data_IF_153648058169
#
_entry.id   IF_153648058169
#
_cell.length_a   1.000
_cell.length_b   1.000
_cell.length_c   1.000
_cell.angle_alpha   90.00
_cell.angle_beta   90.00
_cell.angle_gamma   90.00
#
_symmetry.space_group_name_H-M   'P 1'
#
loop_
_entity.id
_entity.type
_entity.pdbx_description
1 polymer ?
#
# COMPACT_ATOMS: atom_id res chain seq x y z
N UNK A 1 14.22 -4.68 0.64
CA UNK A 1 14.30 -4.21 1.88
C UNK A 1 12.95 -3.27 2.09
N UNK A 2 12.62 -3.01 3.66
CA UNK A 2 11.45 -2.19 4.06
C UNK A 2 12.41 -0.70 4.23
N UNK A 3 11.94 0.42 3.72
CA UNK A 3 12.33 1.16 4.55
C UNK A 3 11.41 2.38 4.82
N UNK A 4 11.06 2.84 6.60
CA UNK A 4 9.93 3.04 6.74
C UNK A 4 10.58 4.87 7.05
N UNK A 5 9.73 5.87 6.77
CA UNK A 5 9.93 7.42 7.00
C UNK A 5 8.71 7.75 7.84
N UNK A 6 9.27 7.51 9.21
CA UNK A 6 8.20 7.27 10.45
C UNK A 6 8.30 8.95 11.28
N UNK A 7 7.25 9.59 11.64
CA UNK A 7 7.53 10.44 13.23
C UNK A 7 7.73 11.79 12.40
N UNK A 8 7.81 12.31 13.73
CA UNK A 8 8.33 13.77 13.79
C UNK A 8 9.13 14.40 12.63
N UNK A 9 10.24 13.80 12.26
CA UNK A 9 10.88 14.06 11.05
C UNK A 9 10.32 14.35 9.59
N UNK A 10 9.01 13.95 9.26
CA UNK A 10 7.79 14.30 8.38
C UNK A 10 6.87 14.61 8.64
N UNK A 11 6.87 16.17 9.61
CA UNK A 11 5.56 16.39 9.64
C UNK A 11 5.72 17.72 8.27
N UNK A 12 5.67 17.52 6.85
CA UNK A 12 5.58 18.35 6.04
C UNK A 12 4.31 19.68 6.03
N UNK A 13 5.05 20.74 6.11
CA UNK A 13 3.83 21.49 5.49
C UNK A 13 3.64 21.39 4.11
N UNK A 14 2.89 20.86 3.61
CA UNK A 14 2.60 20.57 1.79
C UNK A 14 2.58 22.02 1.75
N UNK A 15 3.73 23.05 1.22
CA UNK A 15 3.44 24.12 0.86
C UNK A 15 2.30 24.37 -0.53
N UNK A 16 1.46 25.37 -0.08
CA UNK A 16 0.19 25.96 -1.21
C UNK A 16 1.40 26.35 -2.86
N UNK A 17 2.59 24.93 -3.33
CA UNK A 17 2.52 24.91 -4.14
C UNK A 17 2.93 23.94 -5.31
N UNK A 18 2.76 24.18 -6.52
CA UNK A 18 2.68 23.26 -7.48
C UNK A 18 3.97 22.68 -7.62
N UNK A 19 3.80 21.12 -6.86
CA UNK A 19 4.98 20.70 -6.50
C UNK A 19 4.86 19.46 -7.66
N UNK A 20 5.61 19.50 -8.23
CA UNK A 20 5.78 18.51 -9.57
C UNK A 20 5.70 16.99 -9.29
N UNK A 21 4.93 16.45 -10.16
CA UNK A 21 4.86 14.58 -9.62
C UNK A 21 6.29 14.46 -9.92
N UNK A 22 6.48 13.13 -8.60
CA UNK A 22 7.76 12.78 -8.82
C UNK A 22 6.97 11.27 -8.52
N UNK A 23 8.19 10.23 -8.81
CA UNK A 23 7.67 8.60 -8.63
C UNK A 23 9.35 8.55 -7.68
N UNK A 24 8.67 6.75 -7.25
CA UNK A 24 10.19 5.87 -6.39
C UNK A 24 10.00 4.55 -7.39
N UNK A 25 11.27 4.67 -7.24
CA UNK A 25 12.03 3.30 -7.70
C UNK A 25 11.43 1.70 -7.11
N UNK A 26 10.41 1.85 -5.68
CA UNK A 26 9.85 1.22 -4.70
C UNK A 26 8.24 1.21 -5.21
N UNK A 27 7.72 0.90 -4.48
CA UNK A 27 6.49 0.81 -4.01
C UNK A 27 6.32 1.80 -2.67
N UNK A 28 5.28 2.82 -2.51
CA UNK A 28 4.90 3.89 -1.57
C UNK A 28 3.39 3.40 -1.17
N UNK A 29 3.70 3.23 0.34
CA UNK A 29 2.81 2.62 1.36
C UNK A 29 2.64 3.80 1.92
N UNK A 30 1.58 4.23 2.17
CA UNK A 30 1.24 5.88 2.95
C UNK A 30 -0.09 5.61 4.06
N UNK A 31 0.50 5.96 5.16
CA UNK A 31 -0.67 6.18 6.05
C UNK A 31 -0.81 8.00 6.55
N UNK A 32 -2.53 8.02 6.34
CA UNK A 32 -2.88 9.43 6.93
C UNK A 32 -3.17 9.47 8.28
N UNK A 33 -2.85 9.88 9.25
CA UNK A 33 -3.34 10.35 10.50
C UNK A 33 -4.16 11.64 10.67
N UNK A 34 -4.05 12.64 10.26
CA UNK A 34 -4.82 13.25 10.75
C UNK A 34 -3.99 14.72 8.70
N UNK A 35 -5.54 15.48 8.69
CA UNK A 35 -5.52 16.61 7.76
C UNK A 35 -6.24 16.37 6.40
N UNK A 36 -5.73 17.26 5.97
CA UNK A 36 -6.91 17.22 4.17
C UNK A 36 -5.80 17.81 3.41
N UNK A 37 -6.37 17.17 1.93
CA UNK A 37 -5.67 17.51 0.88
C UNK A 37 -6.04 17.24 -0.42
N UNK A 38 -5.48 16.98 -1.51
CA UNK A 38 -5.28 16.76 -2.64
C UNK A 38 -4.16 15.85 -3.04
N UNK A 39 -4.41 14.25 -3.23
CA UNK A 39 -3.63 13.31 -4.07
C UNK A 39 -3.87 13.45 -5.10
N UNK A 40 -2.53 13.98 -6.60
CA UNK A 40 -2.57 13.36 -7.41
C UNK A 40 -1.81 12.37 -7.95
N UNK A 41 -2.63 10.93 -9.02
CA UNK A 41 -2.32 9.84 -8.69
C UNK A 41 -2.30 9.74 -10.41
N UNK A 42 -1.38 9.86 -11.07
CA UNK A 42 -1.16 10.36 -12.51
C UNK A 42 -2.04 11.61 -13.03
N UNK A 43 -3.17 11.44 -13.71
CA UNK A 43 -3.30 12.40 -14.07
C UNK A 43 -5.07 12.72 -13.35
N UNK A 44 -5.23 11.64 -12.47
CA UNK A 44 -6.23 12.10 -11.36
C UNK A 44 -6.25 12.75 -10.20
N UNK A 45 -6.91 13.53 -9.71
CA UNK A 45 -7.11 14.84 -8.67
C UNK A 45 -8.19 13.76 -7.91
N UNK A 46 -7.68 13.55 -6.19
CA UNK A 46 -8.42 13.04 -5.36
C UNK A 46 -8.59 13.85 -4.28
N UNK A 47 -9.22 14.23 -3.42
CA UNK A 47 -8.73 14.70 -2.38
C UNK A 47 -9.12 13.85 -0.94
N UNK A 48 -8.09 13.90 -0.50
CA UNK A 48 -7.76 12.78 0.89
C UNK A 48 -8.22 13.56 2.25
N UNK A 49 -8.64 12.60 3.67
CA UNK A 49 -8.89 13.17 4.97
C UNK A 49 -7.55 12.62 5.79
N UNK A 50 -7.48 12.44 6.83
CA UNK A 50 -7.22 11.58 7.67
C UNK A 50 -8.13 10.61 8.12
N UNK A 51 -6.91 9.12 8.30
CA UNK A 51 -7.12 7.94 8.29
C UNK A 51 -7.80 7.69 7.41
N UNK A 52 -6.96 7.91 6.09
CA UNK A 52 -6.60 7.42 4.78
C UNK A 52 -5.20 6.38 4.14
N UNK A 53 -5.17 5.45 3.89
CA UNK A 53 -4.06 5.16 3.57
C UNK A 53 -3.92 5.27 1.92
N UNK A 54 -2.73 5.20 1.07
CA UNK A 54 -1.76 5.26 0.09
C UNK A 54 -1.24 3.85 -0.71
N UNK A 55 -1.86 3.43 -1.14
CA UNK A 55 -0.97 2.12 -2.30
C UNK A 55 -0.43 2.36 -3.06
N UNK A 56 0.72 2.98 -3.28
CA UNK A 56 1.66 3.96 -5.05
C UNK A 56 2.45 2.54 -5.59
N UNK A 57 2.28 2.00 -6.68
CA UNK A 57 3.25 1.34 -7.18
C UNK A 57 4.97 1.88 -7.69
N UNK A 58 5.32 1.21 -7.86
CA UNK A 58 7.00 2.18 -8.66
C UNK A 58 6.53 2.58 -9.53
N UNK A 59 7.40 3.88 -9.88
CA UNK A 59 7.66 4.70 -11.01
C UNK A 59 6.11 5.34 -11.35
N UNK A 60 4.71 5.27 -10.27
CA UNK A 60 4.04 5.60 -11.00
C UNK A 60 3.88 7.13 -10.26
N UNK A 61 3.10 7.88 -11.31
CA UNK A 61 3.60 9.34 -10.87
C UNK A 61 2.41 10.09 -9.84
N UNK A 62 3.11 10.74 -9.11
CA UNK A 62 1.85 10.64 -7.98
C UNK A 62 2.43 12.58 -7.54
N UNK A 63 1.69 13.07 -6.41
CA UNK A 63 2.11 14.08 -5.44
C UNK A 63 1.17 14.45 -4.69
N UNK A 64 1.24 14.46 -3.55
CA UNK A 64 0.43 14.92 -2.38
C UNK A 64 0.75 16.67 -2.01
N UNK A 65 -0.44 17.53 -2.07
CA UNK A 65 -0.58 18.40 -1.70
C UNK A 65 -1.52 18.62 -0.61
N UNK A 66 -1.22 19.24 0.74
CA UNK A 66 -2.45 19.71 1.77
C UNK A 66 -3.11 20.43 1.58
N UNK A 67 -4.60 21.07 1.86
CA UNK A 67 -5.09 22.31 1.53
C UNK A 67 -4.66 23.41 2.22
N UNK A 68 -4.64 24.48 1.63
CA UNK A 68 -4.21 25.77 2.20
C UNK A 68 -4.36 25.68 4.22
N UNK A 69 -3.15 26.10 4.84
CA UNK A 69 -3.26 26.04 6.13
C UNK A 69 -3.86 25.03 6.93
N UNK A 70 -3.93 23.46 6.27
CA UNK A 70 -4.04 22.56 7.16
C UNK A 70 -2.47 21.72 7.43
N UNK A 71 -2.67 21.41 8.34
CA UNK A 71 -1.20 20.47 8.72
C UNK A 71 -1.53 18.82 8.49
N UNK A 72 -1.12 17.84 7.24
CA UNK A 72 -1.06 16.86 7.42
C UNK A 72 0.06 16.02 8.52
N UNK A 73 -0.19 14.90 9.06
CA UNK A 73 0.57 13.62 9.12
C UNK A 73 0.69 12.28 8.30
N UNK A 74 1.49 12.57 7.89
CA UNK A 74 1.49 11.12 6.84
C UNK A 74 3.27 10.23 7.55
N UNK A 75 2.46 9.07 7.94
CA UNK A 75 3.98 7.82 7.48
C UNK A 75 4.12 7.50 6.32
N UNK A 76 5.22 6.91 5.74
CA UNK A 76 5.50 6.18 4.41
C UNK A 76 6.31 5.02 4.92
N UNK A 77 5.69 3.44 4.18
CA UNK A 77 6.91 2.69 3.57
C UNK A 77 7.24 2.56 2.08
N UNK A 78 8.30 2.35 2.15
CA UNK A 78 9.10 1.97 0.75
C UNK A 78 9.38 0.15 0.69
N UNK A 79 9.23 -0.45 -0.50
CA UNK A 79 9.10 -1.66 -0.52
C UNK A 79 9.77 -1.83 -1.45
N UNK A 80 10.70 -2.59 -1.92
CA UNK A 80 11.05 -3.35 -3.01
C UNK A 80 10.05 -4.80 -3.20
N UNK A 81 9.03 -4.66 -4.06
CA UNK A 81 8.10 -5.55 -3.66
C UNK A 81 8.08 -6.47 -4.72
N UNK A 82 9.06 -6.69 -5.66
CA UNK A 82 9.60 -7.79 -6.70
C UNK A 82 10.84 -8.37 -6.12
N UNK A 83 11.49 -8.10 -5.32
CA UNK A 83 12.50 -8.60 -4.32
C UNK A 83 12.12 -8.88 -3.19
N UNK A 84 10.84 -8.66 -2.39
CA UNK A 84 10.36 -9.58 -1.80
C UNK A 84 9.50 -10.74 -1.58
N UNK A 85 8.98 -10.46 -3.25
CA UNK A 85 7.59 -11.79 -3.45
C UNK A 85 8.73 -12.85 -3.96
N UNK A 86 9.78 -12.59 -4.65
CA UNK A 86 10.62 -13.37 -5.11
C UNK A 86 11.34 -14.38 -4.04
N UNK A 87 11.56 -13.61 -3.05
CA UNK A 87 12.33 -14.28 -2.20
C UNK A 87 11.83 -15.34 -0.54
N UNK A 88 9.75 -14.66 -1.42
CA UNK A 88 9.26 -15.39 -0.08
C UNK A 88 7.87 -16.73 -0.49
N UNK A 89 7.52 -15.96 -1.65
CA UNK A 89 6.85 -17.16 -2.44
C UNK A 89 7.26 -18.18 -2.78
N UNK A 90 6.48 -19.58 -2.76
CA UNK A 90 6.56 -20.99 -3.48
C UNK A 90 6.86 -20.81 -4.30
N UNK A 91 6.67 -20.09 -5.54
CA UNK A 91 7.12 -20.22 -6.98
C UNK A 91 7.04 -18.77 -7.83
N UNK A 92 7.81 -18.87 -8.53
CA UNK A 92 8.02 -17.71 -9.60
C UNK A 92 6.64 -17.29 -10.41
N UNK A 93 5.67 -18.06 -10.77
CA UNK A 93 4.57 -17.69 -10.95
C UNK A 93 3.91 -16.89 -9.88
N UNK A 94 3.81 -17.82 -8.74
CA UNK A 94 2.84 -16.76 -7.95
C UNK A 94 3.36 -15.32 -7.49
N UNK A 95 4.65 -15.29 -7.58
CA UNK A 95 5.51 -13.76 -7.47
C UNK A 95 5.14 -13.18 -8.15
N UNK A 96 4.70 -13.23 -9.56
CA UNK A 96 5.14 -12.79 -11.19
C UNK A 96 2.90 -12.44 -11.06
N UNK A 97 2.56 -13.11 -10.30
CA UNK A 97 0.88 -12.79 -10.37
C UNK A 97 0.34 -12.05 -9.81
N UNK A 98 1.11 -12.18 -8.35
CA UNK A 98 0.97 -11.21 -7.38
C UNK A 98 1.15 -9.87 -7.86
N UNK A 99 2.54 -9.68 -8.11
CA UNK A 99 3.63 -8.49 -8.58
C UNK A 99 2.34 -7.58 -9.60
N UNK A 100 2.15 -7.79 -10.96
CA UNK A 100 1.31 -7.48 -11.76
C UNK A 100 -0.23 -7.27 -11.32
N UNK A 101 -1.12 -7.82 -10.07
CA UNK A 101 -2.32 -7.11 -9.90
C UNK A 101 -1.96 -6.14 -8.65
N UNK A 102 -0.85 -6.06 -7.96
CA UNK A 102 -0.09 -5.10 -6.67
C UNK A 102 0.17 -3.75 -7.82
N UNK A 103 0.95 -4.07 -8.79
CA UNK A 103 1.48 -2.87 -10.29
C UNK A 103 0.31 -2.75 -10.47
N UNK A 104 -1.16 -2.97 -10.38
CA UNK A 104 -2.02 -2.47 -11.53
C UNK A 104 -2.48 -1.44 -11.61
N UNK A 105 -2.26 -0.35 -10.22
CA UNK A 105 -2.76 0.58 -9.64
C UNK A 105 -2.61 1.14 -8.84
N UNK A 106 -2.85 2.97 -8.52
CA UNK A 106 -2.88 3.32 -7.43
C UNK A 106 -4.21 3.26 -6.44
N UNK A 107 -3.96 3.43 -5.51
CA UNK A 107 -4.80 3.00 -4.50
C UNK A 107 -4.95 4.47 -3.04
N UNK A 108 -5.99 5.09 -3.22
CA UNK A 108 -6.62 5.53 -2.09
C UNK A 108 -7.55 5.14 -1.41
N UNK A 109 -7.48 4.86 0.01
CA UNK A 109 -9.32 4.07 0.57
C UNK A 109 -9.01 4.71 2.24
N UNK A 110 -9.91 4.52 2.80
CA UNK A 110 -10.41 5.11 3.97
C UNK A 110 -9.88 3.13 4.90
N UNK A 111 -9.69 3.37 5.90
CA UNK A 111 -9.01 2.05 7.02
C UNK A 111 -10.78 1.79 7.08
N UNK A 112 -11.86 2.08 7.06
CA UNK A 112 -13.24 1.36 7.83
C UNK A 112 -13.62 0.58 6.48
N UNK A 113 -13.07 1.29 4.81
CA UNK A 113 -13.33 0.30 3.53
C UNK A 113 -12.61 -1.04 3.42
N UNK A 114 -10.95 -0.68 4.17
CA UNK A 114 -10.05 -2.28 3.98
C UNK A 114 -9.58 -2.64 5.51
N UNK A 115 -10.20 -2.64 6.59
CA UNK A 115 -9.69 -2.24 8.30
C UNK A 115 -8.05 -3.21 8.16
N UNK A 116 -8.62 -4.39 7.84
CA UNK A 116 -7.34 -5.42 7.75
C UNK A 116 -6.16 -5.35 6.80
N UNK A 117 -6.35 -4.58 5.95
CA UNK A 117 -5.10 -3.56 5.35
C UNK A 117 -4.64 -2.67 5.88
N UNK A 118 -5.18 -1.76 6.36
CA UNK A 118 -4.96 -0.31 6.87
C UNK A 118 -4.00 -0.87 8.17
N UNK A 119 -4.66 -1.97 9.22
CA UNK A 119 -4.19 -2.58 10.36
C UNK A 119 -2.64 -3.29 10.27
N UNK A 120 -2.83 -3.67 8.84
CA UNK A 120 -1.99 -4.34 8.42
C UNK A 120 -0.52 -2.89 7.97
N UNK A 121 -0.63 -2.01 7.72
CA UNK A 121 0.17 -0.88 7.36
C UNK A 121 0.67 -0.07 8.68
N UNK A 122 -0.02 0.51 9.50
CA UNK A 122 0.06 0.50 11.19
C UNK A 122 0.90 -0.34 11.79
N UNK A 123 0.77 -1.52 12.01
CA UNK A 123 1.36 -2.65 12.44
C UNK A 123 2.52 -1.97 11.93
N UNK A 124 3.27 -2.28 11.07
CA UNK A 124 4.63 -2.47 10.06
C UNK A 124 5.22 -1.11 10.60
N UNK A 125 4.37 -0.16 10.65
CA UNK A 125 5.10 0.70 11.21
C UNK A 125 5.40 0.94 12.67
N UNK A 126 4.55 0.35 13.12
CA UNK A 126 4.73 0.48 14.73
C UNK A 126 5.58 -0.37 14.98
N UNK A 127 5.83 -1.38 14.40
CA UNK A 127 7.47 -2.51 14.77
C UNK A 127 8.28 -2.08 14.19
N UNK A 128 8.22 -1.39 12.63
CA UNK A 128 9.49 -0.25 12.63
C UNK A 128 10.31 0.45 13.18
N UNK A 129 9.06 1.03 13.92
CA UNK A 129 9.53 2.36 15.17
C UNK A 129 10.07 1.61 16.29
N UNK A 130 9.82 1.16 16.98
CA UNK A 130 10.18 0.02 18.22
C UNK A 130 11.41 -0.59 18.04
N UNK A 131 11.65 -1.33 16.80
CA UNK A 131 13.62 -2.23 16.48
C UNK A 131 13.04 -3.44 17.89
N UNK A 132 12.02 -4.01 18.37
CA UNK A 132 12.37 -4.84 18.90
C UNK A 132 12.74 -6.55 18.66
N UNK A 133 13.07 -6.88 19.87
CA UNK A 133 13.88 -8.55 18.65
C UNK A 133 12.72 -9.15 18.02
N UNK A 134 13.16 -9.36 16.70
CA UNK A 134 12.62 -10.31 15.69
C UNK A 134 11.92 -8.98 14.66
N UNK A 135 12.16 -7.74 15.13
CA UNK A 135 10.91 -7.26 14.15
C UNK A 135 10.96 -7.06 12.63
N UNK A 136 12.28 -7.78 12.28
CA UNK A 136 12.15 -7.68 10.50
C UNK A 136 11.07 -8.95 10.29
N UNK A 137 11.45 -10.00 10.85
CA UNK A 137 10.69 -10.93 11.04
C UNK A 137 8.88 -10.64 11.03
N UNK A 138 8.70 -10.32 11.96
CA UNK A 138 6.97 -9.80 12.70
C UNK A 138 6.63 -9.37 11.00
N UNK A 139 7.67 -7.68 10.66
CA UNK A 139 7.32 -6.76 9.83
C UNK A 139 7.29 -7.63 8.34
N UNK A 140 7.92 -8.59 7.91
CA UNK A 140 8.11 -9.53 6.78
C UNK A 140 6.71 -10.06 6.65
N UNK A 141 6.33 -10.89 8.27
CA UNK A 141 5.43 -11.25 7.48
C UNK A 141 3.78 -10.73 7.38
N UNK A 142 3.49 -9.24 8.42
CA UNK A 142 2.81 -8.57 7.92
C UNK A 142 2.34 -7.95 6.58
N UNK A 143 4.00 -7.76 6.05
CA UNK A 143 4.31 -7.11 4.56
C UNK A 143 3.41 -8.41 3.84
N UNK A 144 3.71 -9.32 3.92
CA UNK A 144 3.39 -10.37 2.69
C UNK A 144 1.73 -10.59 2.78
N UNK A 145 1.35 -10.71 4.03
CA UNK A 145 -0.18 -10.52 4.48
C UNK A 145 -0.61 -9.32 3.48
N UNK A 146 -0.22 -7.97 3.98
CA UNK A 146 -0.80 -6.99 3.05
C UNK A 146 -0.50 -6.68 1.67
N UNK A 147 0.52 -7.44 0.65
CA UNK A 147 0.50 -7.53 -1.02
C UNK A 147 -0.56 -8.41 -0.89
N UNK A 148 -0.94 -9.50 -0.39
CA UNK A 148 -1.93 -10.40 -0.45
C UNK A 148 -3.31 -9.46 -0.62
N UNK A 149 -3.95 -9.07 0.24
CA UNK A 149 -4.60 -8.24 0.46
C UNK A 149 -4.80 -7.18 -0.76
N UNK A 150 -3.65 -6.06 -0.97
CA UNK A 150 -3.74 -5.62 -2.05
C UNK A 150 -4.34 -6.35 -3.54
N UNK A 151 -3.22 -7.52 -3.78
CA UNK A 151 -3.10 -8.31 -5.14
C UNK A 151 -4.68 -9.07 -5.06
N UNK A 152 -5.07 -8.92 -3.97
CA UNK A 152 -6.36 -9.24 -4.12
C UNK A 152 -8.01 -7.96 -4.48
N UNK A 153 -7.64 -7.25 -4.22
CA UNK A 153 -8.51 -5.89 -4.38
C UNK A 153 -8.48 -5.15 -5.51
N UNK A 154 -7.40 -5.77 -6.55
CA UNK A 154 -6.65 -5.18 -7.69
C UNK A 154 -6.65 -6.45 -8.81
N UNK A 155 -7.73 -7.28 -8.15
CA UNK A 155 -8.72 -8.35 -9.28
C UNK A 155 -9.28 -7.73 -10.56
N UNK A 156 -9.02 -7.85 -11.48
CA UNK A 156 -10.20 -7.71 -12.58
C UNK A 156 -11.51 -8.34 -12.19
N UNK A 157 -12.41 -8.24 -13.01
CA UNK A 157 -13.68 -9.19 -12.85
C UNK A 157 -13.76 -10.06 -13.41
N UNK A 158 -12.73 -10.21 -14.95
CA UNK A 158 -12.53 -12.02 -15.05
C UNK A 158 -12.04 -12.78 -14.29
N UNK A 159 -11.16 -12.17 -13.21
CA UNK A 159 -9.94 -12.92 -12.58
C UNK A 159 -11.24 -13.11 -11.33
N UNK A 160 -12.02 -12.79 -11.19
CA UNK A 160 -12.81 -12.83 -10.22
C UNK A 160 -13.95 -13.98 -10.26
N UNK A 161 -14.82 -13.72 -11.46
CA UNK A 161 -15.03 -14.57 -11.96
C UNK A 161 -14.70 -16.29 -12.08
N UNK A 162 -13.26 -16.21 -12.65
CA UNK A 162 -12.72 -17.78 -12.82
C UNK A 162 -12.28 -17.67 -11.31
N UNK A 163 -11.83 -17.84 -10.25
CA UNK A 163 -11.77 -17.69 -9.07
C UNK A 163 -12.68 -18.03 -8.25
N UNK A 164 -14.05 -17.67 -8.38
CA UNK A 164 -15.16 -18.22 -8.02
C UNK A 164 -15.65 -19.52 -8.84
N UNK A 165 -15.30 -19.88 -10.25
CA UNK A 165 -15.04 -20.91 -10.49
C UNK A 165 -14.77 -22.27 -10.32
N UNK A 166 -13.59 -21.57 -9.99
CA UNK A 166 -12.23 -22.94 -9.43
C UNK A 166 -13.13 -23.50 -8.04
N UNK A 167 -13.38 -22.12 -7.40
CA UNK A 167 -14.09 -22.16 -6.14
C UNK A 167 -14.97 -23.04 -5.59
N UNK A 168 -15.59 -23.31 -6.44
CA UNK A 168 -16.53 -24.18 -6.75
C UNK A 168 -16.40 -25.49 -6.46
N UNK A 169 -15.69 -25.99 -8.08
CA UNK A 169 -15.09 -26.79 -8.57
C UNK A 169 -14.55 -27.58 -7.52
N UNK A 170 -13.85 -26.60 -6.60
CA UNK A 170 -13.00 -27.18 -5.28
C UNK A 170 -13.71 -27.44 -4.40
N UNK A 171 -15.43 -27.16 -4.25
CA UNK A 171 -15.84 -27.11 -2.81
C UNK A 171 -16.98 -29.03 -3.95
N UNK A 172 -17.50 -28.92 -4.58
CA UNK A 172 -17.92 -30.24 -4.96
C UNK A 172 -17.32 -31.66 -5.45
N UNK A 173 -15.79 -31.32 -5.36
CA UNK A 173 -14.79 -32.53 -5.10
C UNK A 173 -14.96 -32.65 -3.26
N UNK A 174 -15.44 -31.90 -2.50
CA UNK A 174 -14.82 -32.19 -1.26
C UNK A 174 -16.08 -32.77 -0.39
N UNK A 175 -17.10 -32.91 -1.26
CA UNK A 175 -18.24 -33.80 -0.43
C UNK A 175 -18.73 -35.10 -1.66
#
# INVERSE_FOLDING_TARGET
>A
PILPLLGVRWVQNYGTGIEDLHFHNFMEIGFCYYGEGILTLGEEKRKFTGRQFTVIPERFPHTTNSMGNTVCKWEYLFVDVEGFLRKNCESAVQAEKMLRRINSGALLMNEEEEPLIAECIIRIMDIMRREEEFYIQEASGLLMALLAGIARLNRTPEQEMLYEEQSRSMRIISD
#
